data_IF_582715091805
#
_entry.id   IF_582715091805
#
_cell.length_a   1.000
_cell.length_b   1.000
_cell.length_c   1.000
_cell.angle_alpha   90.00
_cell.angle_beta   90.00
_cell.angle_gamma   90.00
#
_symmetry.space_group_name_H-M   'P 1'
#
loop_
_entity.id
_entity.type
_entity.pdbx_description
1 polymer ?
#
# COMPACT_ATOMS: atom_id res chain seq x y z
N UNK A 1 -23.46 31.60 -31.22
CA UNK A 1 -23.14 30.44 -32.25
C UNK A 1 -21.46 30.38 -32.47
N UNK A 2 -21.11 31.16 -32.01
CA UNK A 2 -19.48 31.15 -32.69
C UNK A 2 -18.83 31.22 -31.05
N UNK A 3 -19.63 31.89 -30.00
CA UNK A 3 -18.67 31.64 -29.05
C UNK A 3 -18.72 30.50 -28.16
N UNK A 4 -19.88 29.79 -28.39
CA UNK A 4 -20.38 28.15 -27.95
C UNK A 4 -19.13 27.29 -28.96
N UNK A 5 -18.64 27.34 -30.01
CA UNK A 5 -17.72 26.89 -30.89
C UNK A 5 -16.50 27.34 -30.32
N UNK A 6 -16.27 28.04 -29.84
CA UNK A 6 -14.89 28.40 -29.42
C UNK A 6 -14.94 27.61 -28.30
N UNK A 7 -15.64 28.12 -27.18
CA UNK A 7 -15.67 26.96 -25.97
C UNK A 7 -15.35 25.68 -26.07
N UNK A 8 -16.14 25.14 -27.10
CA UNK A 8 -15.69 23.75 -27.24
C UNK A 8 -14.05 23.32 -27.42
N UNK A 9 -13.92 24.12 -28.61
CA UNK A 9 -12.58 23.97 -29.32
C UNK A 9 -11.66 23.94 -27.94
N UNK A 10 -11.84 25.09 -27.44
CA UNK A 10 -10.58 25.11 -26.40
C UNK A 10 -10.89 24.14 -24.97
N UNK A 11 -11.64 23.35 -24.71
CA UNK A 11 -12.04 22.25 -23.99
C UNK A 11 -11.57 20.99 -24.56
N UNK A 12 -11.82 21.02 -26.02
CA UNK A 12 -10.79 19.57 -26.82
C UNK A 12 -9.76 19.80 -27.19
N UNK A 13 -9.04 21.20 -26.96
CA UNK A 13 -7.72 20.88 -26.89
C UNK A 13 -6.98 21.31 -25.67
N UNK A 14 -7.94 21.50 -24.70
CA UNK A 14 -7.55 21.24 -23.33
C UNK A 14 -7.44 19.46 -22.80
N UNK A 15 -8.54 18.37 -23.59
CA UNK A 15 -8.27 17.53 -23.29
C UNK A 15 -7.15 16.67 -23.95
N UNK A 16 -6.79 16.82 -25.01
CA UNK A 16 -5.62 16.76 -25.92
C UNK A 16 -4.48 16.58 -25.34
N UNK A 17 -4.24 18.06 -24.28
CA UNK A 17 -3.11 18.52 -23.43
C UNK A 17 -2.59 17.67 -22.33
N UNK A 18 -3.96 17.40 -21.69
CA UNK A 18 -4.74 16.13 -20.51
C UNK A 18 -3.71 15.07 -20.83
N UNK A 19 -4.54 14.59 -22.06
CA UNK A 19 -4.23 13.08 -22.62
C UNK A 19 -2.38 12.68 -22.44
N UNK A 20 -2.14 14.05 -23.46
CA UNK A 20 -0.28 13.60 -23.44
C UNK A 20 -0.02 13.96 -22.20
N UNK A 21 0.01 14.41 -21.17
CA UNK A 21 0.53 14.99 -19.88
C UNK A 21 0.03 13.16 -19.49
N UNK A 22 -1.20 12.74 -19.22
CA UNK A 22 -1.15 11.55 -18.70
C UNK A 22 -0.35 10.36 -19.44
N UNK A 23 -0.30 9.98 -20.32
CA UNK A 23 0.71 9.30 -20.71
C UNK A 23 1.88 9.11 -20.93
N UNK A 24 2.66 10.31 -20.09
CA UNK A 24 3.90 9.79 -19.96
C UNK A 24 4.06 9.80 -18.59
N UNK A 25 3.42 10.12 -17.33
CA UNK A 25 3.29 9.64 -16.07
C UNK A 25 3.02 8.15 -15.58
N UNK A 26 4.68 7.98 -14.94
CA UNK A 26 4.35 6.24 -14.53
C UNK A 26 4.55 6.28 -13.31
N UNK A 27 3.97 7.06 -12.20
CA UNK A 27 3.51 7.21 -11.19
C UNK A 27 2.30 7.19 -10.85
N UNK A 28 1.67 6.11 -10.47
CA UNK A 28 0.14 6.06 -10.16
C UNK A 28 -0.38 7.26 -9.61
N UNK A 29 0.05 7.40 -8.49
CA UNK A 29 -0.63 8.47 -7.04
C UNK A 29 -0.51 9.81 -8.02
N UNK A 30 0.67 10.33 -8.01
CA UNK A 30 -0.04 11.66 -9.57
C UNK A 30 -0.47 11.47 -10.58
N UNK A 31 -0.19 10.14 -11.39
CA UNK A 31 -1.32 10.02 -12.45
C UNK A 31 -2.75 10.39 -12.34
N UNK A 32 -3.22 9.72 -11.01
CA UNK A 32 -4.42 10.12 -10.72
C UNK A 32 -4.83 11.23 -10.02
N UNK A 33 -3.99 11.52 -9.13
CA UNK A 33 -3.98 13.35 -8.56
C UNK A 33 -4.29 14.32 -9.76
N UNK A 34 -3.69 13.75 -11.03
CA UNK A 34 -3.47 15.14 -12.40
C UNK A 34 -5.30 14.50 -13.04
N UNK A 35 -6.00 13.44 -12.98
CA UNK A 35 -7.14 12.64 -13.80
C UNK A 35 -8.16 13.61 -12.87
N UNK A 36 -8.04 13.38 -11.39
CA UNK A 36 -8.97 14.02 -10.54
C UNK A 36 -9.36 15.85 -10.73
N UNK A 37 -8.27 16.26 -11.09
CA UNK A 37 -8.09 17.57 -10.91
C UNK A 37 -8.54 18.38 -12.40
N UNK A 38 -8.30 17.15 -13.25
CA UNK A 38 -8.62 17.60 -14.76
C UNK A 38 -9.95 17.38 -14.81
N UNK A 39 -10.89 16.54 -14.51
CA UNK A 39 -12.07 15.93 -14.45
C UNK A 39 -13.15 17.16 -13.79
N UNK A 40 -12.49 17.74 -12.61
CA UNK A 40 -13.09 18.62 -11.39
C UNK A 40 -13.54 19.85 -12.59
N UNK A 41 -11.99 19.86 -12.95
CA UNK A 41 -11.83 21.79 -13.75
C UNK A 41 -12.69 21.40 -15.27
N UNK A 42 -12.37 20.31 -16.03
CA UNK A 42 -13.65 20.33 -17.46
C UNK A 42 -14.85 20.60 -16.98
N UNK A 43 -15.16 19.91 -15.75
CA UNK A 43 -16.69 19.46 -16.01
C UNK A 43 -17.32 20.73 -14.80
N UNK A 44 -16.64 21.48 -14.75
CA UNK A 44 -16.65 23.11 -13.67
C UNK A 44 -17.14 21.91 -12.41
N UNK A 45 -17.05 21.43 -11.77
CA UNK A 45 -17.72 20.89 -10.35
C UNK A 45 -16.35 20.93 -9.33
N UNK A 46 -17.06 21.10 -7.69
CA UNK A 46 -16.09 21.40 -6.91
C UNK A 46 -15.36 20.29 -6.37
N UNK A 47 -15.58 19.03 -6.84
CA UNK A 47 -14.74 18.03 -6.26
C UNK A 47 -15.07 16.98 -7.54
N UNK A 48 -13.70 16.32 -8.04
CA UNK A 48 -13.66 14.99 -8.85
C UNK A 48 -13.23 14.14 -7.80
N UNK A 49 -13.33 12.61 -7.81
CA UNK A 49 -12.62 11.64 -7.12
C UNK A 49 -12.87 10.13 -8.28
N UNK A 50 -11.59 9.44 -7.90
CA UNK A 50 -11.62 8.31 -8.61
C UNK A 50 -11.33 7.23 -7.91
N UNK A 51 -12.63 6.05 -7.77
CA UNK A 51 -12.60 4.85 -6.85
C UNK A 51 -12.40 3.87 -7.54
N UNK A 52 -11.59 2.99 -7.73
CA UNK A 52 -10.56 1.93 -8.30
C UNK A 52 -11.80 0.61 -8.00
N UNK A 53 -11.85 -0.09 -8.64
CA UNK A 53 -12.69 -1.37 -8.45
C UNK A 53 -11.53 -2.77 -8.51
N UNK A 54 -12.01 -3.69 -7.42
CA UNK A 54 -11.36 -4.63 -7.09
C UNK A 54 -12.19 -5.77 -7.18
N UNK A 55 -12.27 -6.83 -8.32
CA UNK A 55 -13.06 -7.63 -8.64
C UNK A 55 -12.88 -9.15 -7.77
N UNK A 56 -11.99 -9.20 -7.23
CA UNK A 56 -11.64 -9.96 -5.91
C UNK A 56 -12.30 -10.24 -4.50
N UNK A 57 -12.45 -8.33 -4.30
CA UNK A 57 -13.09 -8.23 -3.20
C UNK A 57 -14.60 -7.65 -3.08
N UNK A 58 -15.12 -7.55 -4.65
CA UNK A 58 -16.43 -7.03 -5.30
C UNK A 58 -16.18 -5.46 -4.41
N UNK A 59 -15.59 -5.10 -3.90
CA UNK A 59 -16.07 -3.34 -3.84
C UNK A 59 -15.20 -2.48 -4.02
N UNK A 60 -15.41 -1.21 -4.70
CA UNK A 60 -14.70 0.42 -4.86
C UNK A 60 -14.16 0.13 -3.80
N UNK A 61 -12.86 0.98 -4.03
CA UNK A 61 -12.01 1.58 -2.85
C UNK A 61 -11.64 3.36 -3.35
N UNK A 62 -12.05 4.31 -2.55
CA UNK A 62 -11.34 5.56 -2.65
C UNK A 62 -9.92 5.79 -2.66
N UNK A 63 -9.21 6.20 -4.23
CA UNK A 63 -8.05 5.73 -4.37
C UNK A 63 -7.26 7.40 -4.41
N UNK A 64 -8.14 8.69 -4.62
CA UNK A 64 -7.96 9.89 -4.76
C UNK A 64 -9.16 10.63 -5.08
N UNK A 65 -9.04 11.85 -4.55
CA UNK A 65 -10.25 12.85 -4.57
C UNK A 65 -9.62 14.17 -4.48
N UNK A 66 -10.33 15.19 -4.72
CA UNK A 66 -9.55 16.85 -4.91
C UNK A 66 -9.94 17.22 -3.52
N UNK A 67 -10.61 16.97 -2.83
CA UNK A 67 -11.18 17.46 -1.76
C UNK A 67 -10.97 16.61 0.08
N UNK A 68 -10.08 15.79 -0.56
CA UNK A 68 -9.75 14.50 0.60
C UNK A 68 -8.22 14.25 0.71
N UNK A 69 -7.53 14.62 1.86
CA UNK A 69 -6.17 14.06 2.21
C UNK A 69 -6.39 12.40 1.81
N UNK A 70 -4.91 12.20 1.98
CA UNK A 70 -4.72 10.55 1.82
C UNK A 70 -5.11 9.52 3.37
N UNK A 71 -4.76 10.29 4.89
CA UNK A 71 -5.64 10.30 5.68
C UNK A 71 -6.89 9.95 6.19
N UNK A 72 -7.58 10.93 5.43
CA UNK A 72 -9.24 10.69 5.44
C UNK A 72 -10.09 9.75 4.54
N UNK A 73 -9.07 9.43 3.25
CA UNK A 73 -9.90 8.67 2.10
C UNK A 73 -9.31 7.24 2.20
N UNK A 74 -7.93 6.71 3.22
CA UNK A 74 -7.76 5.59 3.89
C UNK A 74 -8.84 5.15 4.33
N UNK A 75 -9.17 3.71 3.40
CA UNK A 75 -9.91 2.65 4.34
C UNK A 75 -11.07 3.01 4.01
N UNK A 76 -12.17 4.31 3.02
CA UNK A 76 -13.13 3.79 2.22
C UNK A 76 -13.32 3.19 1.79
N UNK A 77 -14.05 2.20 1.43
CA UNK A 77 -14.51 1.60 0.78
C UNK A 77 -16.35 1.61 0.09
N UNK A 78 -16.71 1.46 -0.97
CA UNK A 78 -17.98 1.75 -1.27
C UNK A 78 -18.74 0.33 -1.88
N UNK A 79 -19.72 -0.02 -1.06
CA UNK A 79 -20.35 -1.54 -1.83
C UNK A 79 -20.70 -1.25 -3.38
N UNK A 80 -20.87 -2.33 -3.89
CA UNK A 80 -21.20 -2.25 -5.69
C UNK A 80 -23.29 -2.33 -5.25
N UNK A 81 -23.61 -2.84 -4.66
CA UNK A 81 -25.00 -2.72 -3.73
C UNK A 81 -25.52 -1.92 -3.29
N UNK A 82 -26.02 -1.14 -3.63
CA UNK A 82 -26.76 0.42 -2.84
C UNK A 82 -25.68 1.65 -2.76
N UNK A 83 -24.80 1.64 -3.86
CA UNK A 83 -24.18 2.80 -4.08
C UNK A 83 -24.22 2.87 -5.82
N UNK A 84 -24.21 4.04 -5.91
CA UNK A 84 -23.68 4.82 -7.13
C UNK A 84 -22.60 4.62 -8.39
N UNK A 85 -21.53 4.54 -7.37
CA UNK A 85 -20.78 4.30 -7.77
C UNK A 85 -20.44 2.88 -8.15
N UNK A 86 -20.95 1.68 -7.42
CA UNK A 86 -21.69 0.29 -7.78
C UNK A 86 -21.84 -0.28 -8.67
N UNK A 87 -23.38 0.69 -9.22
CA UNK A 87 -24.21 0.73 -10.17
C UNK A 87 -23.44 1.35 -11.59
N UNK A 88 -22.66 2.35 -11.39
CA UNK A 88 -21.99 2.53 -12.98
C UNK A 88 -21.03 1.30 -13.25
N UNK A 89 -20.20 0.94 -11.66
CA UNK A 89 -19.16 -0.50 -12.26
C UNK A 89 -20.00 -1.23 -12.94
N UNK A 90 -21.71 -1.60 -12.59
CA UNK A 90 -22.01 -3.15 -12.84
C UNK A 90 -23.07 -2.66 -14.24
N UNK A 91 -23.93 -1.95 -14.56
CA UNK A 91 -24.35 -1.63 -15.44
C UNK A 91 -23.16 -0.80 -16.62
N UNK A 92 -21.75 -0.88 -16.58
CA UNK A 92 -21.05 0.05 -17.05
C UNK A 92 -21.09 1.57 -18.21
N UNK A 93 -22.37 2.11 -17.66
CA UNK A 93 -22.85 2.97 -18.13
C UNK A 93 -22.54 4.47 -16.80
N UNK A 94 -22.66 5.80 -17.92
CA UNK A 94 -22.42 7.20 -17.01
C UNK A 94 -23.59 7.73 -16.27
N UNK A 95 -23.75 7.97 -15.24
CA UNK A 95 -24.89 8.45 -14.73
C UNK A 95 -25.10 10.10 -14.19
N UNK A 96 -25.53 10.74 -14.46
CA UNK A 96 -26.08 12.42 -14.29
C UNK A 96 -26.97 12.20 -13.13
N UNK A 97 -27.08 12.71 -12.15
CA UNK A 97 -27.88 13.19 -10.99
C UNK A 97 -27.56 14.56 -10.70
N UNK A 98 -29.11 15.08 -10.91
CA UNK A 98 -28.78 16.33 -10.04
C UNK A 98 -29.28 16.56 -8.65
N UNK A 99 -30.20 16.00 -7.72
CA UNK A 99 -30.32 15.72 -6.39
C UNK A 99 -29.77 14.04 -5.83
N UNK A 100 -28.50 14.49 -5.62
CA UNK A 100 -28.06 12.80 -5.09
C UNK A 100 -28.71 12.03 -3.86
N UNK A 101 -29.42 12.98 -2.87
CA UNK A 101 -30.12 12.77 -1.77
C UNK A 101 -31.11 12.29 -2.47
N UNK A 102 -32.14 12.65 -3.58
CA UNK A 102 -33.22 12.14 -3.43
C UNK A 102 -33.08 10.33 -4.45
N UNK A 103 -31.99 10.11 -4.53
CA UNK A 103 -31.44 8.86 -5.37
C UNK A 103 -31.28 7.66 -4.65
N UNK A 104 -32.06 6.74 -4.51
CA UNK A 104 -31.95 5.51 -3.91
C UNK A 104 -30.81 4.70 -3.67
N UNK A 105 -29.80 5.23 -5.01
CA UNK A 105 -28.50 4.60 -4.76
C UNK A 105 -27.69 5.51 -3.85
N UNK A 106 -27.77 6.53 -3.21
CA UNK A 106 -26.91 7.63 -2.95
C UNK A 106 -26.60 6.85 -1.87
N UNK A 107 -24.86 6.92 -1.20
CA UNK A 107 -24.22 6.37 -0.16
C UNK A 107 -23.95 7.09 0.74
N UNK A 108 -24.27 7.27 1.58
CA UNK A 108 -24.17 8.81 2.07
C UNK A 108 -23.19 8.10 3.39
N UNK A 109 -22.59 7.32 3.81
CA UNK A 109 -21.42 6.79 4.47
C UNK A 109 -20.13 7.84 4.01
N UNK A 110 -20.06 7.98 3.09
CA UNK A 110 -18.95 8.87 2.24
C UNK A 110 -18.91 10.26 2.77
N UNK A 111 -20.23 10.87 2.75
CA UNK A 111 -20.35 12.07 3.08
C UNK A 111 -20.08 12.47 5.05
N UNK A 112 -20.80 11.10 5.78
CA UNK A 112 -20.57 11.19 7.11
C UNK A 112 -18.63 11.30 7.64
N UNK A 113 -17.69 10.67 6.22
CA UNK A 113 -16.23 10.82 6.83
C UNK A 113 -15.80 12.08 5.86
N UNK A 114 -16.22 12.73 5.16
CA UNK A 114 -16.06 13.65 4.40
C UNK A 114 -15.94 14.48 4.53
N UNK A 115 -17.05 14.94 5.32
CA UNK A 115 -17.70 16.29 5.44
C UNK A 115 -18.43 16.89 4.09
N UNK A 116 -18.01 16.51 2.58
CA UNK A 116 -18.89 17.31 1.59
C UNK A 116 -20.44 16.98 1.35
N UNK A 117 -21.11 17.70 1.65
CA UNK A 117 -22.41 17.51 1.41
C UNK A 117 -22.80 16.91 -0.54
N UNK A 118 -23.15 16.09 -0.70
CA UNK A 118 -23.38 16.03 -2.12
C UNK A 118 -24.69 16.63 -2.96
N UNK A 119 -24.64 17.52 -3.53
CA UNK A 119 -25.85 17.80 -4.29
C UNK A 119 -26.21 17.43 -5.40
N UNK A 120 -24.98 17.31 -6.36
CA UNK A 120 -25.06 16.66 -7.69
C UNK A 120 -23.86 16.01 -8.21
N UNK A 121 -23.81 14.69 -9.38
CA UNK A 121 -23.15 13.80 -9.11
C UNK A 121 -22.92 13.51 -10.80
N UNK A 122 -21.83 13.55 -11.82
CA UNK A 122 -21.70 12.96 -12.73
C UNK A 122 -20.96 11.62 -12.66
N UNK A 123 -21.29 10.91 -12.73
CA UNK A 123 -19.97 9.83 -12.55
C UNK A 123 -20.12 9.03 -13.81
N UNK A 124 -18.64 8.26 -14.39
CA UNK A 124 -18.38 7.65 -15.49
C UNK A 124 -17.54 6.39 -15.25
N UNK A 125 -17.95 5.42 -16.29
CA UNK A 125 -16.96 3.95 -15.50
C UNK A 125 -15.29 4.14 -16.26
N UNK A 126 -14.52 3.91 -15.78
CA UNK A 126 -13.24 3.84 -16.39
C UNK A 126 -13.21 2.32 -16.54
N UNK A 127 -13.13 2.22 -18.32
CA UNK A 127 -13.32 0.92 -18.97
C UNK A 127 -12.42 0.96 -19.69
N UNK A 128 -11.24 -0.49 -19.93
CA UNK A 128 -9.95 -0.90 -20.70
C UNK A 128 -10.75 -2.09 -21.81
N UNK A 129 -11.44 -1.86 -22.70
CA UNK A 129 -11.85 -3.18 -23.74
C UNK A 129 -12.39 -3.71 -22.91
N UNK A 130 -12.87 -4.76 -22.72
CA UNK A 130 -13.69 -5.12 -21.59
C UNK A 130 -13.79 -5.21 -20.25
N UNK A 131 -12.72 -4.65 -19.53
CA UNK A 131 -12.46 -5.17 -18.18
C UNK A 131 -12.74 -3.28 -17.34
N UNK A 132 -13.53 -3.31 -16.47
CA UNK A 132 -13.67 -2.39 -15.79
C UNK A 132 -12.74 -1.97 -14.63
N UNK A 133 -12.07 -0.79 -14.59
CA UNK A 133 -11.02 -0.49 -13.92
C UNK A 133 -11.75 0.21 -12.64
N UNK A 134 -12.30 0.83 -12.54
CA UNK A 134 -13.21 1.81 -11.59
C UNK A 134 -14.01 3.06 -12.25
N UNK A 135 -14.69 3.85 -11.31
CA UNK A 135 -15.48 4.90 -11.53
C UNK A 135 -14.50 6.15 -11.31
N UNK A 136 -14.82 7.48 -11.94
CA UNK A 136 -14.73 8.77 -11.77
C UNK A 136 -15.62 9.41 -11.46
N UNK A 137 -15.84 10.13 -11.01
CA UNK A 137 -16.64 10.81 -10.22
C UNK A 137 -16.46 12.40 -10.12
N UNK A 138 -17.44 13.43 -10.78
CA UNK A 138 -17.30 14.45 -10.43
C UNK A 138 -18.64 14.98 -9.75
N UNK A 139 -18.30 15.91 -8.86
CA UNK A 139 -19.57 16.25 -7.69
C UNK A 139 -19.67 17.87 -7.63
N UNK A 140 -20.90 18.13 -7.53
CA UNK A 140 -20.98 20.03 -6.90
C UNK A 140 -20.93 20.66 -7.95
N UNK A 141 -21.66 20.81 -9.11
CA UNK A 141 -21.49 21.56 -10.41
C UNK A 141 -21.65 23.28 -9.98
N UNK A 142 -20.80 24.04 -10.73
CA UNK A 142 -20.55 25.33 -9.56
C UNK A 142 -21.55 25.78 -10.66
N UNK A 143 -22.30 25.51 -12.05
CA UNK A 143 -23.03 26.26 -12.32
C UNK A 143 -24.22 25.31 -12.93
N UNK A 144 -25.40 25.46 -12.35
CA UNK A 144 -26.68 24.95 -13.17
C UNK A 144 -26.16 23.39 -12.78
N UNK A 145 -26.97 22.65 -13.86
CA UNK A 145 -26.43 20.76 -13.75
C UNK A 145 -25.86 20.17 -14.77
N UNK A 146 -25.07 19.22 -14.53
CA UNK A 146 -24.21 18.35 -15.27
C UNK A 146 -24.95 18.38 -16.45
N UNK A 147 -24.36 18.73 -18.08
CA UNK A 147 -25.12 18.45 -19.27
C UNK A 147 -24.49 17.17 -20.05
N UNK A 148 -25.34 17.02 -21.19
CA UNK A 148 -24.52 15.77 -21.63
C UNK A 148 -23.69 16.03 -22.31
N UNK A 149 -22.78 17.17 -22.69
CA UNK A 149 -21.30 17.61 -23.06
C UNK A 149 -20.51 17.58 -21.83
N UNK A 150 -20.69 17.76 -20.79
CA UNK A 150 -19.75 17.39 -20.00
C UNK A 150 -19.91 15.76 -19.70
N UNK A 151 -20.82 14.86 -19.88
CA UNK A 151 -20.69 13.85 -19.91
C UNK A 151 -19.53 13.50 -20.75
N UNK A 152 -19.89 13.83 -22.14
CA UNK A 152 -19.03 13.43 -23.25
C UNK A 152 -17.32 13.70 -23.12
N UNK A 153 -17.25 14.81 -22.43
CA UNK A 153 -16.30 15.71 -22.08
C UNK A 153 -15.80 14.36 -21.07
N UNK A 154 -16.10 14.01 -20.01
CA UNK A 154 -15.49 13.17 -19.02
C UNK A 154 -15.50 11.68 -19.40
N UNK A 155 -16.43 11.19 -20.26
CA UNK A 155 -16.16 9.81 -21.16
C UNK A 155 -14.86 10.03 -21.74
N UNK A 156 -14.37 10.84 -22.44
CA UNK A 156 -13.52 10.84 -23.37
C UNK A 156 -12.13 10.98 -22.14
N UNK A 157 -11.91 11.41 -21.49
CA UNK A 157 -11.34 11.72 -20.03
C UNK A 157 -10.90 10.66 -19.39
N UNK A 158 -12.18 9.77 -18.87
CA UNK A 158 -12.56 8.62 -18.50
C UNK A 158 -11.82 7.32 -19.04
N UNK A 159 -12.06 7.35 -20.58
CA UNK A 159 -11.40 5.92 -21.27
C UNK A 159 -9.68 6.51 -21.54
N UNK A 160 -9.15 7.82 -21.38
CA UNK A 160 -7.65 7.93 -21.56
C UNK A 160 -7.29 7.32 -19.99
N UNK A 161 -8.12 8.20 -19.09
CA UNK A 161 -7.50 7.69 -17.57
C UNK A 161 -7.38 6.36 -17.49
N UNK A 162 -8.37 5.50 -17.90
CA UNK A 162 -8.57 3.97 -17.77
C UNK A 162 -7.12 3.53 -18.23
N UNK A 163 -6.88 3.96 -19.58
CA UNK A 163 -6.07 2.93 -20.54
C UNK A 163 -4.29 3.58 -19.70
N UNK A 164 -4.40 4.71 -19.13
CA UNK A 164 -3.27 4.92 -18.30
C UNK A 164 -2.95 4.56 -17.01
N UNK A 165 -4.01 4.33 -16.11
CA UNK A 165 -4.05 3.80 -15.32
C UNK A 165 -3.63 1.92 -15.51
N UNK A 166 -4.33 1.70 -16.25
CA UNK A 166 -3.88 -0.31 -16.48
C UNK A 166 -2.56 -0.17 -16.98
N UNK A 167 -2.23 0.69 -18.05
CA UNK A 167 -0.58 0.73 -18.39
C UNK A 167 0.66 1.24 -17.20
N UNK A 168 0.72 2.31 -16.52
CA UNK A 168 1.31 2.72 -15.46
C UNK A 168 1.26 1.35 -14.36
N UNK A 169 0.09 0.53 -14.19
CA UNK A 169 -0.03 -1.06 -13.29
C UNK A 169 0.78 -2.05 -13.76
N UNK A 170 0.45 -2.14 -15.49
CA UNK A 170 1.48 -2.89 -15.78
C UNK A 170 3.45 -2.76 -15.94
N UNK A 171 3.61 -1.49 -16.26
CA UNK A 171 4.57 -0.88 -16.31
C UNK A 171 5.28 -1.69 -14.57
N UNK A 172 4.53 -0.95 -13.72
CA UNK A 172 4.97 -1.33 -12.21
C UNK A 172 4.85 -2.41 -11.83
N UNK A 173 4.68 -3.54 -12.15
CA UNK A 173 4.39 -4.80 -12.22
C UNK A 173 5.53 -5.33 -13.14
N UNK A 174 5.74 -5.03 -13.96
CA UNK A 174 6.74 -5.19 -15.21
C UNK A 174 8.34 -5.09 -14.35
N UNK A 175 8.38 -3.83 -13.53
CA UNK A 175 9.36 -3.35 -12.66
C UNK A 175 9.58 -4.15 -11.63
N UNK A 176 8.54 -4.50 -10.94
CA UNK A 176 8.73 -5.06 -9.63
C UNK A 176 9.40 -6.77 -10.32
N UNK A 177 9.00 -7.31 -11.07
CA UNK A 177 9.48 -8.72 -11.72
C UNK A 177 10.95 -8.53 -12.46
N UNK A 178 11.60 -7.30 -12.73
CA UNK A 178 12.76 -7.06 -13.09
C UNK A 178 13.98 -7.04 -12.14
N UNK A 179 13.09 -6.53 -11.08
CA UNK A 179 14.25 -6.46 -9.86
C UNK A 179 13.79 -7.86 -9.41
N UNK A 180 13.13 -8.64 -8.99
CA UNK A 180 12.98 -10.12 -8.12
C UNK A 180 13.63 -10.66 -9.32
N UNK A 181 13.53 -10.69 -10.55
CA UNK A 181 14.85 -11.52 -11.48
C UNK A 181 16.30 -11.09 -11.41
N UNK A 182 16.46 -9.89 -11.44
CA UNK A 182 17.89 -9.58 -10.88
C UNK A 182 17.90 -10.41 -8.79
N UNK A 183 17.43 -9.70 -8.28
CA UNK A 183 17.61 -10.40 -6.81
C UNK A 183 17.66 -11.97 -7.00
N UNK A 184 16.78 -12.52 -7.74
CA UNK A 184 17.09 -14.14 -7.83
C UNK A 184 18.78 -14.63 -8.79
N UNK A 185 18.92 -13.96 -9.44
CA UNK A 185 19.93 -14.36 -10.38
C UNK A 185 21.84 -13.93 -9.29
N UNK A 186 21.67 -13.40 -8.32
CA UNK A 186 22.73 -13.74 -7.35
C UNK A 186 23.32 -14.20 -6.54
N UNK A 187 22.11 -14.94 -5.82
CA UNK A 187 22.42 -16.35 -5.08
C UNK A 187 22.24 -17.17 -6.08
N UNK A 188 21.46 -17.36 -7.26
CA UNK A 188 21.71 -18.63 -8.11
C UNK A 188 23.65 -18.55 -8.85
N UNK A 189 24.05 -17.64 -9.14
CA UNK A 189 25.03 -17.82 -9.14
C UNK A 189 26.40 -18.11 -8.09
N UNK A 190 25.60 -17.55 -6.88
CA UNK A 190 26.54 -18.17 -5.74
C UNK A 190 26.27 -19.46 -6.02
N UNK A 191 25.26 -19.94 -5.88
CA UNK A 191 25.21 -21.58 -5.84
C UNK A 191 25.90 -22.46 -6.75
N UNK A 192 25.57 -21.70 -7.70
CA UNK A 192 26.49 -22.20 -9.55
C UNK A 192 28.00 -22.81 -8.71
N UNK A 193 28.52 -21.83 -8.42
CA UNK A 193 30.03 -21.25 -8.38
C UNK A 193 30.53 -22.24 -6.85
N UNK A 194 29.40 -22.50 -6.06
CA UNK A 194 29.64 -23.08 -4.94
C UNK A 194 29.78 -24.70 -4.98
N UNK A 195 28.70 -25.25 -6.16
CA UNK A 195 28.44 -26.21 -6.39
C UNK A 195 29.47 -26.94 -7.47
N UNK A 196 29.92 -25.82 -8.72
CA UNK A 196 31.73 -26.58 -8.93
C UNK A 196 32.59 -26.49 -8.03
N UNK A 197 32.88 -25.61 -7.41
CA UNK A 197 33.38 -25.86 -6.46
C UNK A 197 34.14 -26.89 -5.71
N UNK A 198 32.97 -27.91 -4.99
CA UNK A 198 32.63 -29.37 -5.21
C UNK A 198 32.85 -30.43 -5.61
N UNK A 199 32.99 -29.98 -6.81
CA UNK A 199 33.44 -31.03 -7.73
C UNK A 199 34.95 -31.04 -7.69
N UNK A 200 35.54 -30.54 -7.29
CA UNK A 200 37.14 -30.39 -6.95
C UNK A 200 37.69 -31.62 -5.85
N UNK A 201 38.75 -32.64 -6.60
CA UNK A 201 39.20 -33.73 -5.94
C UNK A 201 39.92 -33.05 -4.84
N UNK A 202 40.78 -31.88 -5.23
CA UNK A 202 41.80 -31.13 -4.33
C UNK A 202 40.80 -30.82 -2.34
N UNK A 203 39.93 -30.71 -2.53
CA UNK A 203 39.46 -29.93 -1.53
C UNK A 203 39.56 -30.42 -0.09
N UNK A 204 39.74 -29.68 1.22
CA UNK A 204 39.83 -30.50 2.25
C UNK A 204 37.99 -31.05 2.90
N UNK A 205 37.98 -31.43 3.67
CA UNK A 205 36.70 -31.94 4.22
C UNK A 205 36.00 -30.10 5.06
N UNK A 206 36.79 -29.72 5.43
CA UNK A 206 36.44 -28.15 6.56
C UNK A 206 36.14 -27.10 5.49
N UNK A 207 36.47 -27.29 4.36
CA UNK A 207 36.22 -26.34 2.65
C UNK A 207 34.64 -27.19 2.09
N UNK A 208 34.35 -28.50 2.51
CA UNK A 208 33.64 -28.70 2.15
C UNK A 208 32.28 -28.51 2.82
N UNK A 209 32.54 -28.72 3.89
CA UNK A 209 31.35 -28.40 4.89
C UNK A 209 31.11 -26.80 4.98
N UNK A 210 31.86 -25.92 4.68
CA UNK A 210 32.12 -24.48 4.51
C UNK A 210 30.72 -24.23 3.29
N UNK A 211 31.68 -24.62 2.24
CA UNK A 211 30.25 -24.90 0.71
C UNK A 211 29.13 -24.84 0.85
N UNK A 212 28.84 -26.32 1.83
CA UNK A 212 27.69 -27.23 1.62
C UNK A 212 26.67 -26.09 2.39
N UNK A 213 27.08 -25.32 4.08
CA UNK A 213 26.68 -24.50 4.46
C UNK A 213 26.22 -23.23 4.11
N UNK A 214 27.30 -22.76 3.22
CA UNK A 214 26.71 -21.84 2.03
C UNK A 214 25.86 -21.99 0.95
N UNK A 215 25.77 -22.92 0.67
CA UNK A 215 24.61 -23.82 -0.31
C UNK A 215 22.95 -23.29 0.81
N UNK A 216 23.63 -24.41 2.13
CA UNK A 216 21.94 -24.27 2.31
C UNK A 216 21.44 -22.91 2.34
N UNK A 217 22.79 -22.23 3.18
CA UNK A 217 22.01 -20.96 3.33
C UNK A 217 21.90 -19.90 2.45
N UNK A 218 22.21 -20.00 1.09
CA UNK A 218 21.56 -19.19 0.12
C UNK A 218 20.31 -19.63 -0.45
N UNK A 219 20.21 -20.91 -0.33
CA UNK A 219 18.68 -21.53 -0.68
C UNK A 219 17.55 -21.37 0.33
N UNK A 220 18.03 -21.35 1.31
CA UNK A 220 16.81 -20.72 2.60
C UNK A 220 16.98 -19.01 2.35
N UNK A 221 17.70 -17.94 1.58
CA UNK A 221 17.47 -16.63 1.04
C UNK A 221 16.48 -16.98 -0.19
N UNK A 222 16.41 -17.72 -0.81
CA UNK A 222 15.65 -17.77 -2.13
C UNK A 222 14.59 -18.06 -1.61
N UNK A 223 14.51 -19.34 -0.69
CA UNK A 223 13.07 -19.28 -0.53
C UNK A 223 12.07 -18.38 0.48
N UNK A 224 13.01 -17.68 0.78
CA UNK A 224 12.59 -16.59 1.84
C UNK A 224 12.11 -15.44 0.49
N UNK A 225 12.96 -15.17 -0.60
CA UNK A 225 12.49 -13.64 -1.21
C UNK A 225 11.23 -14.37 -2.03
N UNK A 226 11.24 -15.63 -2.84
CA UNK A 226 10.33 -15.99 -3.45
C UNK A 226 8.85 -16.37 -2.75
N UNK A 227 9.06 -16.27 -1.13
CA UNK A 227 7.81 -15.94 -0.49
C UNK A 227 7.32 -14.58 -0.06
N UNK A 228 8.72 -13.81 -0.07
CA UNK A 228 8.02 -12.34 0.24
C UNK A 228 7.66 -11.73 -0.96
N UNK A 229 8.48 -12.03 -2.31
CA UNK A 229 8.09 -11.83 -3.70
C UNK A 229 6.47 -12.36 -3.65
N UNK A 230 5.71 -13.41 -3.24
CA UNK A 230 4.67 -13.85 -3.85
C UNK A 230 3.37 -13.18 -2.70
N UNK A 231 3.83 -12.28 -1.54
CA UNK A 231 3.26 -12.25 -0.63
C UNK A 231 2.97 -10.47 -0.96
N UNK A 232 4.30 -9.89 -1.39
CA UNK A 232 4.49 -8.69 -2.05
C UNK A 232 2.89 -8.41 -3.01
N UNK A 233 3.01 -9.39 -4.06
CA UNK A 233 2.56 -9.12 -4.93
C UNK A 233 0.75 -10.17 -5.24
N UNK A 234 0.67 -10.29 -4.34
CA UNK A 234 -0.92 -10.34 -3.75
C UNK A 234 -0.99 -9.43 -3.03
N UNK A 235 -0.41 -8.47 -2.38
CA UNK A 235 -0.77 -7.17 -1.86
C UNK A 235 -0.66 -6.40 -2.21
N UNK A 236 -0.19 -6.35 -3.71
CA UNK A 236 -0.14 -4.98 -4.46
C UNK A 236 -1.25 -5.19 -5.72
N UNK A 237 -1.77 -6.63 -5.77
CA UNK A 237 -2.76 -6.88 -6.98
C UNK A 237 -4.22 -6.47 -6.14
N UNK A 238 -4.08 -5.66 -4.98
CA UNK A 238 -5.48 -5.94 -4.33
C UNK A 238 -6.19 -7.18 -3.83
N UNK A 239 -5.94 -8.47 -4.20
CA UNK A 239 -6.37 -9.79 -4.04
C UNK A 239 -6.41 -10.33 -2.67
N UNK A 240 -5.68 -9.55 -1.67
CA UNK A 240 -5.21 -9.83 -0.25
C UNK A 240 -6.56 -9.44 0.52
N UNK A 241 -7.73 -10.17 0.71
CA UNK A 241 -8.79 -10.00 1.66
C UNK A 241 -8.86 -10.23 3.10
N UNK A 242 -8.25 -9.51 3.85
CA UNK A 242 -7.77 -9.05 5.38
C UNK A 242 -9.05 -9.69 5.75
N UNK A 243 -9.14 -10.91 6.64
CA UNK A 243 -9.88 -11.41 7.48
C UNK A 243 -9.80 -10.56 8.90
N UNK A 244 -10.00 -9.58 8.92
CA UNK A 244 -10.22 -8.17 10.17
C UNK A 244 -10.93 -8.86 11.13
N UNK A 245 -10.49 -9.09 12.32
CA UNK A 245 -11.27 -9.70 13.52
C UNK A 245 -10.79 -8.29 15.07
N UNK A 246 -11.84 -8.48 15.85
CA UNK A 246 -11.33 -7.40 16.87
C UNK A 246 -10.84 -8.18 17.69
N UNK A 247 -9.35 -7.88 18.13
CA UNK A 247 -8.39 -8.65 18.82
C UNK A 247 -7.49 -8.01 20.25
N UNK A 248 -6.73 -7.74 20.88
CA UNK A 248 -5.81 -7.00 22.08
C UNK A 248 -4.54 -7.23 21.31
N UNK A 249 -3.97 -6.33 20.96
CA UNK A 249 -2.81 -5.85 20.61
C UNK A 249 -1.62 -6.12 21.20
N UNK A 250 -1.87 -5.94 22.49
CA UNK A 250 -0.90 -6.39 23.59
C UNK A 250 -0.92 -7.95 23.79
N UNK A 251 -1.84 -8.84 23.56
CA UNK A 251 -1.52 -10.23 23.31
C UNK A 251 -0.35 -10.59 22.11
N UNK A 252 -1.07 -10.15 21.02
CA UNK A 252 -0.38 -10.19 20.14
C UNK A 252 1.30 -10.04 20.38
N UNK A 253 1.37 -8.77 20.97
CA UNK A 253 3.14 -8.24 21.20
C UNK A 253 3.69 -9.09 22.21
N UNK A 254 2.58 -9.54 23.09
CA UNK A 254 3.65 -10.77 24.02
C UNK A 254 3.83 -11.95 23.01
N UNK A 255 3.02 -12.46 22.09
CA UNK A 255 2.33 -13.75 21.15
C UNK A 255 4.02 -13.67 20.40
N UNK A 256 4.49 -12.02 19.68
CA UNK A 256 5.88 -12.01 19.08
C UNK A 256 6.90 -11.97 19.66
N UNK A 257 6.58 -11.47 21.32
CA UNK A 257 8.15 -11.78 21.99
C UNK A 257 8.51 -12.99 21.98
N UNK A 258 7.28 -14.01 21.95
CA UNK A 258 7.47 -15.23 22.59
C UNK A 258 8.09 -16.09 21.61
N UNK A 259 7.65 -16.10 20.27
CA UNK A 259 7.96 -16.71 18.98
C UNK A 259 9.45 -15.85 18.68
N UNK A 260 9.90 -14.75 19.24
CA UNK A 260 11.13 -14.20 18.37
C UNK A 260 12.11 -14.22 20.08
N UNK A 261 11.92 -14.78 20.96
CA UNK A 261 12.70 -15.15 22.50
C UNK A 261 13.75 -15.99 21.90
N UNK A 262 14.24 -17.06 21.55
CA UNK A 262 15.29 -18.26 20.91
C UNK A 262 15.87 -17.33 20.33
N UNK A 263 15.72 -16.23 19.29
CA UNK A 263 16.42 -15.90 18.11
C UNK A 263 16.79 -14.87 19.27
N UNK A 264 16.32 -13.91 20.00
CA UNK A 264 17.18 -12.70 21.11
C UNK A 264 18.10 -13.42 21.63
N UNK A 265 17.81 -14.74 22.41
CA UNK A 265 18.94 -15.15 22.92
C UNK A 265 19.95 -15.27 22.72
N UNK A 266 19.89 -16.44 21.43
CA UNK A 266 21.01 -16.77 20.46
C UNK A 266 21.77 -15.22 19.80
N UNK A 267 21.66 -14.42 19.51
CA UNK A 267 21.99 -12.92 19.40
C UNK A 267 22.18 -12.33 20.51
N UNK A 268 22.00 -12.42 21.39
CA UNK A 268 22.57 -12.07 22.88
C UNK A 268 21.87 -10.47 23.31
N UNK A 269 20.37 -10.54 22.73
CA UNK A 269 19.54 -9.35 22.58
C UNK A 269 18.64 -9.14 23.51
N UNK A 270 18.20 -8.03 24.92
CA UNK A 270 16.89 -8.38 25.31
C UNK A 270 16.13 -7.54 25.01
N UNK A 271 14.94 -8.46 24.53
CA UNK A 271 13.74 -8.44 23.91
C UNK A 271 12.85 -8.38 25.39
N UNK A 272 12.05 -6.47 25.18
CA UNK A 272 11.29 -6.39 26.20
C UNK A 272 9.80 -6.14 25.61
N UNK A 273 8.62 -6.43 26.24
CA UNK A 273 7.28 -5.98 25.51
C UNK A 273 6.41 -4.24 26.88
N UNK A 274 6.42 -3.61 26.81
CA UNK A 274 5.48 -2.81 27.57
C UNK A 274 4.44 -2.23 27.02
N UNK A 275 3.07 -2.94 27.89
CA UNK A 275 1.73 -2.65 26.91
C UNK A 275 1.11 -1.76 28.95
N UNK A 276 0.44 -0.75 28.50
CA UNK A 276 -0.36 -0.18 29.77
C UNK A 276 -1.59 -1.02 30.01
N UNK A 277 -2.09 -1.24 30.64
CA UNK A 277 -3.35 -1.70 31.15
C UNK A 277 -4.47 -1.47 30.56
N UNK A 278 -5.62 -2.16 29.79
CA UNK A 278 -6.63 -1.17 29.06
C UNK A 278 -6.19 -0.61 28.17
N UNK A 279 -5.06 -1.52 27.25
CA UNK A 279 -4.92 -0.98 25.48
C UNK A 279 -6.43 -1.17 24.51
N UNK A 280 -7.00 -0.33 23.95
CA UNK A 280 -8.21 -0.66 23.20
C UNK A 280 -7.67 -1.71 21.85
N UNK A 281 -9.14 -2.26 22.11
CA UNK A 281 -8.87 -3.54 21.02
C UNK A 281 -8.67 -3.06 19.25
N UNK A 282 -8.13 -3.54 18.40
CA UNK A 282 -8.43 -3.23 17.14
C UNK A 282 -9.14 -3.97 16.01
N UNK A 283 -9.07 -3.93 15.02
CA UNK A 283 -10.56 -4.18 14.25
C UNK A 283 -9.25 -4.85 13.20
N UNK A 284 -8.62 -6.05 13.03
CA UNK A 284 -7.47 -6.12 11.94
C UNK A 284 -7.23 -7.63 11.78
N UNK A 285 -6.27 -7.65 10.78
CA UNK A 285 -6.25 -9.72 10.74
C UNK A 285 -4.97 -9.32 10.94
N UNK A 286 -5.45 -9.96 12.38
CA UNK A 286 -4.54 -10.42 13.20
C UNK A 286 -3.07 -11.30 12.89
N UNK A 287 -3.45 -11.97 11.95
CA UNK A 287 -2.01 -12.73 11.22
C UNK A 287 -0.77 -11.99 10.75
N UNK A 288 -2.01 -10.86 9.59
CA UNK A 288 -1.13 -10.11 9.14
C UNK A 288 -0.35 -9.01 10.12
N UNK A 289 -0.92 -8.37 11.04
CA UNK A 289 -0.47 -7.82 12.35
C UNK A 289 1.12 -8.47 12.53
N UNK A 290 0.71 -9.42 12.96
CA UNK A 290 1.74 -10.24 13.62
C UNK A 290 2.98 -10.63 12.72
N UNK A 291 2.55 -10.71 11.59
CA UNK A 291 3.61 -10.57 10.18
C UNK A 291 4.54 -9.14 10.40
N UNK A 292 4.06 -8.26 10.46
CA UNK A 292 4.51 -6.86 10.93
C UNK A 292 5.30 -6.82 12.24
N UNK A 293 4.85 -7.21 13.35
CA UNK A 293 5.69 -7.17 14.18
C UNK A 293 6.72 -8.40 13.85
N UNK A 294 6.78 -9.73 13.54
CA UNK A 294 7.95 -10.54 13.53
C UNK A 294 9.26 -9.92 12.72
N UNK A 295 8.43 -9.05 11.58
CA UNK A 295 9.34 -8.80 10.59
C UNK A 295 10.32 -7.40 11.14
N UNK A 296 9.51 -6.42 12.16
CA UNK A 296 10.27 -5.52 12.56
C UNK A 296 10.99 -6.03 13.80
N UNK A 297 10.56 -6.57 14.23
CA UNK A 297 11.21 -7.31 15.80
C UNK A 297 12.97 -7.80 15.08
N UNK A 298 12.37 -9.39 14.08
CA UNK A 298 13.38 -9.62 13.21
C UNK A 298 14.43 -8.74 12.73
N UNK A 299 14.23 -7.65 12.37
CA UNK A 299 15.06 -5.96 12.01
C UNK A 299 16.04 -5.88 12.92
N UNK A 300 15.27 -5.14 14.02
CA UNK A 300 15.57 -4.81 14.98
C UNK A 300 16.65 -5.71 16.01
N UNK A 301 16.44 -6.97 16.40
CA UNK A 301 17.43 -8.05 16.96
C UNK A 301 18.81 -7.79 15.56
N UNK A 302 18.41 -8.40 14.15
CA UNK A 302 19.59 -8.80 13.20
C UNK A 302 20.41 -7.72 13.60
N UNK A 303 20.17 -6.27 13.19
CA UNK A 303 20.73 -4.66 13.07
C UNK A 303 21.26 -4.22 14.25
N UNK A 304 21.02 -5.17 15.27
CA UNK A 304 21.38 -4.57 16.86
C UNK A 304 22.78 -4.77 16.82
N UNK A 305 23.51 -4.37 18.14
CA UNK A 305 24.86 -4.52 18.24
C UNK A 305 24.68 -5.54 19.94
N UNK A 306 25.62 -6.30 19.93
CA UNK A 306 25.98 -7.15 21.20
C UNK A 306 25.32 -6.61 22.34
N UNK A 307 24.63 -7.19 22.91
CA UNK A 307 24.14 -7.02 24.21
C UNK A 307 23.16 -5.82 24.06
N UNK A 308 22.66 -5.92 23.03
CA UNK A 308 21.71 -4.40 23.10
C UNK A 308 20.48 -4.94 22.85
N UNK A 309 19.49 -3.99 22.94
CA UNK A 309 18.04 -4.11 23.59
C UNK A 309 17.22 -3.55 22.65
N UNK A 310 15.95 -4.29 22.08
CA UNK A 310 14.62 -4.46 21.61
C UNK A 310 13.35 -4.38 22.62
N UNK A 311 13.00 -3.01 22.12
CA UNK A 311 11.72 -2.43 23.14
C UNK A 311 10.51 -2.16 22.66
N UNK A 312 9.50 -3.03 22.55
CA UNK A 312 7.95 -3.23 21.79
C UNK A 312 7.30 -1.94 22.80
N UNK A 313 6.66 -1.24 22.74
CA UNK A 313 5.68 -0.65 23.51
C UNK A 313 4.36 -0.06 22.51
N UNK A 314 3.85 -0.07 23.28
CA UNK A 314 2.25 0.25 23.03
C UNK A 314 1.71 1.47 24.00
N UNK A 315 0.97 2.70 23.15
CA UNK A 315 0.29 3.89 24.09
C UNK A 315 -0.96 3.49 22.88
N UNK A 316 -2.04 4.48 23.83
CA UNK A 316 -3.24 5.23 22.97
C UNK A 316 -2.85 6.52 22.66
N UNK A 317 -2.87 7.40 21.29
CA UNK A 317 -2.79 8.76 20.83
C UNK A 317 -4.30 8.28 19.81
N UNK A 318 -5.14 9.36 20.72
CA UNK A 318 -6.41 10.11 19.80
C UNK A 318 -7.68 8.67 19.73
N UNK A 319 -7.55 8.40 18.22
CA UNK A 319 -8.39 7.87 17.82
C UNK A 319 -7.65 6.23 17.46
N UNK A 320 -6.28 6.21 17.53
CA UNK A 320 -5.24 4.99 17.58
C UNK A 320 -4.49 4.01 18.53
N UNK A 321 -4.21 3.34 18.04
CA UNK A 321 -3.02 2.91 18.97
C UNK A 321 -1.78 2.77 18.16
N UNK A 322 -0.98 3.02 18.81
CA UNK A 322 0.56 3.66 18.56
C UNK A 322 1.21 2.37 19.07
N UNK A 323 1.70 1.71 18.47
CA UNK A 323 2.90 0.84 18.62
C UNK A 323 4.24 0.86 18.05
N UNK A 324 5.10 1.04 19.06
CA UNK A 324 6.78 1.47 18.74
C UNK A 324 7.48 -0.02 19.08
N UNK A 325 8.45 -0.08 18.07
CA UNK A 325 9.68 -1.23 18.17
C UNK A 325 11.01 -0.35 17.86
N UNK A 326 11.65 -0.20 19.20
CA UNK A 326 12.65 0.24 19.46
C UNK A 326 13.76 -0.81 19.38
N UNK A 327 14.89 -0.25 18.67
CA UNK A 327 16.15 -1.26 19.08
C UNK A 327 17.82 -0.15 19.52
N UNK A 328 18.58 -0.61 20.21
CA UNK A 328 19.60 -0.02 20.29
C UNK A 328 20.70 -0.27 19.26
N UNK A 329 20.49 -0.30 18.31
CA UNK A 329 21.53 -0.79 17.10
C UNK A 329 22.23 0.18 16.82
N UNK A 330 22.81 -0.21 14.99
CA UNK A 330 23.67 0.74 14.77
C UNK A 330 22.92 2.22 13.83
N UNK A 331 21.87 2.08 13.81
CA UNK A 331 20.73 3.12 13.31
C UNK A 331 21.07 2.92 11.95
N UNK A 332 20.37 4.34 11.22
CA UNK A 332 19.91 3.93 9.87
C UNK A 332 20.30 5.66 9.34
N UNK A 333 21.17 6.10 8.44
CA UNK A 333 21.52 6.84 7.58
C UNK A 333 20.62 7.82 7.60
N UNK A 334 20.39 9.32 7.32
CA UNK A 334 19.28 10.07 7.36
C UNK A 334 19.09 10.21 5.85
N UNK A 335 19.85 9.82 4.67
CA UNK A 335 19.68 10.16 3.08
C UNK A 335 18.93 8.71 2.76
N UNK A 336 18.83 7.42 3.57
CA UNK A 336 18.43 6.57 3.82
C UNK A 336 17.00 6.30 4.12
N UNK A 337 16.34 6.89 4.80
CA UNK A 337 14.88 6.84 5.58
C UNK A 337 13.89 7.12 4.46
N UNK A 338 14.12 7.96 3.65
CA UNK A 338 13.13 8.36 2.48
C UNK A 338 12.78 6.88 1.51
N UNK A 339 13.63 6.43 1.69
CA UNK A 339 13.94 4.93 0.52
C UNK A 339 13.70 3.22 1.50
N UNK A 340 13.51 3.72 2.54
CA UNK A 340 13.73 2.48 4.06
C UNK A 340 12.46 1.35 3.37
N UNK A 341 10.78 1.66 2.47
CA UNK A 341 9.80 0.95 2.48
C UNK A 341 9.68 1.14 0.99
N UNK A 342 11.33 1.39 0.14
CA UNK A 342 11.06 0.90 -1.27
C UNK A 342 11.48 -0.42 -1.50
N UNK A 343 10.65 -1.03 -2.17
CA UNK A 343 10.82 -2.41 -2.49
C UNK A 343 12.38 -2.98 -2.93
N UNK A 344 13.15 -3.99 -2.39
CA UNK A 344 13.92 -4.47 -2.74
C UNK A 344 15.71 -3.51 -2.24
N UNK A 345 14.74 -2.34 -1.53
CA UNK A 345 15.89 -1.32 -0.86
C UNK A 345 16.52 -1.62 0.32
N UNK A 346 17.93 -1.91 0.42
CA UNK A 346 18.88 -2.06 1.36
C UNK A 346 20.19 -1.04 1.50
N UNK A 347 20.37 -0.67 2.95
CA UNK A 347 20.99 0.32 3.32
C UNK A 347 22.30 -0.23 3.03
N UNK A 348 23.31 -0.12 1.97
CA UNK A 348 24.84 -0.03 1.68
C UNK A 348 25.54 -0.59 2.43
N UNK A 349 25.90 0.06 3.37
CA UNK A 349 26.68 -0.19 4.87
C UNK A 349 26.30 -1.13 5.14
N UNK A 350 25.34 -1.73 5.28
CA UNK A 350 25.02 -2.94 6.09
C UNK A 350 24.97 -4.19 5.49
N UNK A 351 24.58 -4.40 4.12
CA UNK A 351 25.18 -5.21 2.88
C UNK A 351 25.75 -6.46 3.34
N UNK A 352 26.75 -6.33 3.90
CA UNK A 352 27.91 -7.20 4.39
C UNK A 352 27.42 -7.77 6.25
N UNK A 353 26.30 -7.08 6.56
CA UNK A 353 26.44 -7.71 7.94
C UNK A 353 25.08 -8.15 8.41
N UNK A 354 24.55 -8.50 7.38
CA UNK A 354 23.05 -8.93 7.55
C UNK A 354 22.11 -9.63 6.00
N UNK A 355 22.03 -10.79 5.84
CA UNK A 355 20.80 -10.92 4.75
C UNK A 355 19.76 -10.85 4.91
N UNK A 356 19.01 -10.25 3.48
CA UNK A 356 17.58 -10.17 3.42
C UNK A 356 17.02 -9.69 2.21
N UNK A 357 16.29 -10.03 2.34
CA UNK A 357 15.32 -9.67 1.03
C UNK A 357 15.06 -8.44 0.54
N UNK A 358 15.00 -7.41 1.07
CA UNK A 358 14.85 -5.64 0.90
C UNK A 358 13.24 -5.75 1.14
N UNK A 359 12.35 -6.51 0.64
CA UNK A 359 10.80 -6.65 0.82
C UNK A 359 10.59 -6.30 1.94
N UNK A 360 10.77 -7.02 3.27
CA UNK A 360 10.22 -7.22 4.30
C UNK A 360 9.16 -5.52 4.94
N UNK A 361 10.11 -4.29 4.47
CA UNK A 361 9.26 -3.17 5.25
C UNK A 361 8.64 -2.45 4.27
N UNK A 362 8.47 -2.89 3.25
CA UNK A 362 7.57 -2.62 2.06
C UNK A 362 6.39 -3.82 1.85
N UNK A 363 6.56 -4.73 2.45
CA UNK A 363 5.20 -5.68 2.76
C UNK A 363 4.83 -4.84 4.37
N UNK A 364 5.11 -5.22 5.11
CA UNK A 364 4.95 -3.96 6.99
C UNK A 364 4.39 -2.66 6.63
N UNK A 365 4.76 -1.90 5.52
CA UNK A 365 4.26 -0.53 4.49
C UNK A 365 2.56 -1.07 4.27
N UNK A 366 2.61 -2.06 3.50
CA UNK A 366 1.71 -2.59 2.50
C UNK A 366 0.22 -3.31 3.75
N UNK A 367 0.55 -4.02 4.39
CA UNK A 367 -0.07 -4.37 5.39
C UNK A 367 -0.81 -3.47 6.35
N UNK A 368 0.10 -2.46 7.03
CA UNK A 368 -0.81 -1.14 7.85
C UNK A 368 -1.70 -0.32 7.03
N UNK A 369 -1.04 0.24 5.84
CA UNK A 369 -2.19 1.08 5.01
C UNK A 369 -3.06 0.25 5.02
N UNK A 370 -3.60 -1.27 4.97
CA UNK A 370 -4.47 -1.72 3.95
C UNK A 370 -5.62 -1.75 5.50
N UNK A 371 -5.00 -1.89 6.37
CA UNK A 371 -6.00 -1.75 7.63
C UNK A 371 -5.89 -0.41 8.07
N UNK A 372 -5.76 0.40 7.25
CA UNK A 372 -6.27 1.85 7.82
C UNK A 372 -5.03 2.44 8.40
N UNK A 373 -4.06 2.01 9.11
CA UNK A 373 -3.21 2.91 9.18
C UNK A 373 -1.58 3.34 8.65
N UNK A 374 -0.84 3.66 9.61
CA UNK A 374 0.54 4.05 9.04
C UNK A 374 1.62 3.35 9.99
N UNK A 375 2.84 3.79 9.17
CA UNK A 375 3.90 3.47 9.69
C UNK A 375 4.77 4.38 9.49
N UNK A 376 5.49 4.57 10.54
CA UNK A 376 6.41 5.73 10.60
C UNK A 376 7.75 4.97 11.04
N UNK A 377 9.11 5.63 10.81
CA UNK A 377 10.26 5.61 10.89
C UNK A 377 11.36 6.39 11.80
N UNK A 378 11.92 6.58 12.65
CA UNK A 378 12.69 7.53 13.49
C UNK A 378 14.35 6.77 13.59
N UNK A 379 15.16 7.16 13.15
CA UNK A 379 16.58 6.38 13.32
C UNK A 379 17.96 7.57 13.60
N UNK A 380 19.08 7.27 14.09
CA UNK A 380 20.06 7.88 14.53
C UNK A 380 21.28 7.17 14.27
N UNK A 381 22.52 7.21 13.56
CA UNK A 381 23.67 6.29 13.62
C UNK A 381 24.00 6.49 14.43
N UNK A 382 24.71 4.93 14.97
CA UNK A 382 24.96 4.96 16.96
C UNK A 382 24.34 4.63 17.58
N UNK A 383 22.82 5.07 17.44
CA UNK A 383 21.92 5.21 18.66
C UNK A 383 20.98 4.08 18.55
N UNK A 384 20.63 3.28 17.04
CA UNK A 384 19.35 2.89 16.44
C UNK A 384 17.93 3.47 16.17
N UNK A 385 17.10 2.43 16.05
CA UNK A 385 16.24 2.79 15.57
C UNK A 385 14.68 2.82 15.79
N UNK A 386 13.66 3.63 16.00
CA UNK A 386 12.35 3.61 15.98
C UNK A 386 11.17 3.43 14.73
N UNK A 387 10.93 2.47 14.62
CA UNK A 387 9.55 2.02 13.69
C UNK A 387 8.09 2.43 14.50
N UNK A 388 7.42 3.02 14.24
CA UNK A 388 5.59 3.48 15.09
C UNK A 388 5.24 2.97 14.07
N UNK A 389 3.99 2.03 14.49
CA UNK A 389 2.98 1.53 13.59
C UNK A 389 1.31 2.40 14.68
N UNK A 390 0.54 2.73 13.49
CA UNK A 390 -0.29 3.18 14.47
C UNK A 390 -1.46 2.52 13.27
N UNK A 391 -2.27 1.89 14.18
CA UNK A 391 -3.69 1.32 14.44
C UNK A 391 -4.83 1.85 14.41
N UNK A 392 -6.12 1.90 13.52
CA UNK A 392 -7.41 2.62 14.27
C UNK A 392 -7.94 2.01 15.17
N UNK A 393 -8.32 2.11 16.50
CA UNK A 393 -8.68 1.65 17.44
C UNK A 393 -10.17 0.70 17.16
N UNK A 394 -10.66 0.04 17.26
CA UNK A 394 -11.90 -0.72 17.52
C UNK A 394 -13.08 -0.12 18.26
N UNK A 395 -14.03 0.60 17.43
CA UNK A 395 -15.51 0.52 18.14
C UNK A 395 -15.98 -0.68 18.50
N UNK A 396 -15.74 -1.59 18.09
CA UNK A 396 -16.25 -3.07 18.18
C UNK A 396 -15.94 -3.72 19.56
N UNK A 397 -16.62 -4.27 20.25
CA UNK A 397 -16.20 -4.93 21.65
C UNK A 397 -15.88 -6.79 21.02
N UNK A 398 -15.13 -7.06 21.65
CA UNK A 398 -14.98 -8.50 21.83
C UNK A 398 -16.49 -9.58 21.49
N UNK A 399 -16.30 -10.35 20.75
CA UNK A 399 -17.90 -11.59 20.21
C UNK A 399 -17.67 -12.11 21.58
N UNK A 400 -18.37 -12.59 22.57
CA UNK A 400 -18.52 -13.08 23.65
C UNK A 400 -18.34 -14.73 23.50
#
# INVERSE_FOLDING_TARGET
>A
MAEIKTERLDSYRRLIDISRDLASTLDLDILLSRIVHAAAEISGAEAASILLYDEASRQLYFQVSTNMDESTRRGITVPLDGSIAGWIVTNRKPVRITNAHEDERFYSNVEAVTGLSTESLLGIPLITKNKIVGVLESLNKHRGSFTEQDESLLLVLGAQAAVAIENTRLFQQSDLISEFVHELRTPLSSLSTATYLLLRPEMSQEQRDQIINNIHSETMRLNALASAFLDLARLESGRVQYRKTVFSLADLMYEAKDIMSSKSIEDNIHLRVESPEGLPLVDADRDKIKQVFLNLISNAIKYNRPNGSVLMRAEVQDNEVKVMIQDTGIGIPDESLPHLFQKFFRVREHESRASGTGLGLSICKQIVNGHGGRIEVKSKIGVGTVFMIYLPRSTKTMPR
#
